data_IF_162907223964
#
_entry.id   IF_162907223964
#
_cell.length_a   1.000
_cell.length_b   1.000
_cell.length_c   1.000
_cell.angle_alpha   90.00
_cell.angle_beta   90.00
_cell.angle_gamma   90.00
#
_symmetry.space_group_name_H-M   'P 1'
#
loop_
_entity.id
_entity.type
_entity.pdbx_description
1 polymer ?
#
# COMPACT_ATOMS: atom_id res chain seq x y z
N UNK A 1 41.11 -13.27 20.81
CA UNK A 1 41.13 -11.67 20.38
C UNK A 1 39.63 -11.70 21.34
N UNK A 2 39.32 -10.93 22.11
CA UNK A 2 38.17 -10.73 22.74
C UNK A 2 37.43 -9.01 22.42
N UNK A 3 36.35 -9.01 21.55
CA UNK A 3 35.46 -8.10 21.52
C UNK A 3 34.53 -7.68 22.56
N UNK A 4 34.88 -6.15 22.73
CA UNK A 4 33.81 -5.70 24.07
C UNK A 4 32.75 -4.67 23.14
N UNK A 5 31.39 -5.53 22.93
CA UNK A 5 30.37 -4.91 22.33
C UNK A 5 30.23 -3.56 23.63
N UNK A 6 29.85 -2.28 23.79
CA UNK A 6 29.20 -1.18 24.27
C UNK A 6 28.15 -0.42 23.72
N UNK A 7 26.94 -0.49 24.13
CA UNK A 7 26.04 0.05 23.53
C UNK A 7 26.46 1.57 23.79
N UNK A 8 26.56 2.37 22.54
CA UNK A 8 26.79 4.13 22.66
C UNK A 8 25.18 4.56 22.67
N UNK A 9 23.96 4.07 22.24
CA UNK A 9 22.73 4.73 22.16
C UNK A 9 21.80 3.34 22.40
N UNK A 10 21.10 3.56 22.93
CA UNK A 10 19.62 2.79 22.73
C UNK A 10 18.30 3.60 22.66
N UNK A 11 18.23 3.63 21.25
CA UNK A 11 16.88 3.71 20.09
C UNK A 11 15.81 3.76 20.97
N UNK A 12 14.83 4.55 21.39
CA UNK A 12 13.54 5.34 22.66
C UNK A 12 12.48 4.44 21.57
N UNK A 13 12.60 4.05 20.59
CA UNK A 13 11.50 3.71 19.25
C UNK A 13 11.28 1.99 20.09
N UNK A 14 10.19 1.86 20.29
CA UNK A 14 9.53 0.81 20.51
C UNK A 14 9.34 -0.57 19.42
N UNK A 15 9.81 -1.24 19.46
CA UNK A 15 9.63 -2.24 18.59
C UNK A 15 8.43 -3.32 18.95
N UNK A 16 7.86 -3.53 18.17
CA UNK A 16 6.31 -4.52 18.37
C UNK A 16 6.95 -5.76 17.35
N UNK A 17 5.67 -7.06 17.84
CA UNK A 17 5.75 -7.55 16.91
C UNK A 17 5.29 -7.26 15.33
N UNK A 18 4.24 -6.45 15.48
CA UNK A 18 4.13 -5.84 13.98
C UNK A 18 5.32 -5.68 13.52
N UNK A 19 6.61 -5.44 13.37
CA UNK A 19 7.61 -5.11 12.74
C UNK A 19 8.12 -6.46 12.07
N UNK A 20 7.90 -7.78 12.77
CA UNK A 20 8.26 -8.93 12.19
C UNK A 20 7.03 -9.71 11.24
N UNK A 21 6.58 -9.32 9.99
CA UNK A 21 6.31 -9.78 9.22
C UNK A 21 6.66 -10.34 7.88
N UNK A 22 5.80 -11.42 7.41
CA UNK A 22 6.40 -11.67 6.32
C UNK A 22 5.34 -11.40 4.87
N UNK A 23 5.70 -11.14 3.98
CA UNK A 23 4.59 -11.65 2.57
C UNK A 23 4.59 -12.64 1.85
N UNK A 24 3.22 -12.99 2.10
CA UNK A 24 2.64 -14.48 1.38
C UNK A 24 2.87 -13.92 -0.21
N UNK A 25 3.23 -14.39 -1.19
CA UNK A 25 3.85 -14.40 -2.60
C UNK A 25 2.45 -15.28 -3.15
N UNK A 26 1.43 -15.15 -3.68
CA UNK A 26 0.29 -16.21 -4.00
C UNK A 26 0.79 -17.28 -5.10
N UNK A 27 1.19 -16.79 -5.97
CA UNK A 27 1.91 -17.50 -6.69
C UNK A 27 3.72 -17.99 -6.99
N UNK A 28 4.27 -18.13 -5.93
CA UNK A 28 5.17 -18.66 -5.88
C UNK A 28 6.07 -19.28 -5.09
N UNK A 29 5.22 -19.98 -3.58
CA UNK A 29 4.85 -20.95 -3.12
C UNK A 29 3.55 -21.64 -2.33
N UNK A 30 3.85 -22.83 -1.82
CA UNK A 30 2.16 -23.07 -1.33
C UNK A 30 2.49 -23.55 -0.01
N UNK A 31 1.34 -23.50 0.17
CA UNK A 31 0.99 -23.69 1.81
C UNK A 31 1.28 -25.42 2.12
N UNK A 32 1.47 -26.22 3.35
CA UNK A 32 1.16 -27.26 3.53
C UNK A 32 2.12 -27.98 2.74
N UNK A 33 2.02 -29.63 2.55
CA UNK A 33 3.08 -30.90 2.27
C UNK A 33 3.37 -30.28 0.73
N UNK A 34 2.57 -29.86 0.08
CA UNK A 34 3.68 -29.42 -1.15
C UNK A 34 4.33 -27.97 -1.51
N UNK A 35 4.50 -27.71 -0.67
CA UNK A 35 5.45 -26.06 -0.59
C UNK A 35 6.98 -25.72 1.05
N UNK A 36 6.93 -25.15 1.20
CA UNK A 36 8.13 -24.63 1.69
C UNK A 36 7.96 -23.28 2.40
N UNK A 37 6.97 -22.42 2.58
CA UNK A 37 6.25 -21.49 3.26
C UNK A 37 6.02 -21.83 4.63
N UNK A 38 5.57 -23.19 4.92
CA UNK A 38 5.35 -22.88 6.29
C UNK A 38 6.75 -23.11 7.41
N UNK A 39 7.78 -24.10 6.70
CA UNK A 39 8.91 -23.79 7.11
C UNK A 39 9.81 -22.36 7.48
N UNK A 40 9.64 -21.35 6.44
CA UNK A 40 10.02 -20.40 6.38
C UNK A 40 9.38 -19.52 7.45
N UNK A 41 8.19 -19.41 7.86
CA UNK A 41 7.57 -18.57 8.21
C UNK A 41 7.72 -19.17 10.40
N UNK A 42 7.90 -20.81 10.46
CA UNK A 42 8.75 -20.83 11.91
C UNK A 42 10.22 -20.57 11.98
N UNK A 43 10.49 -20.90 11.15
CA UNK A 43 12.09 -20.40 11.23
C UNK A 43 12.44 -19.23 11.19
N UNK A 44 11.79 -17.84 11.19
CA UNK A 44 11.80 -16.52 10.75
C UNK A 44 10.93 -15.74 11.77
N UNK A 45 9.99 -16.87 12.56
CA UNK A 45 9.44 -16.68 14.02
C UNK A 45 8.38 -15.12 13.38
N UNK A 46 7.69 -15.41 12.08
CA UNK A 46 6.93 -14.32 11.56
C UNK A 46 5.40 -14.45 12.64
N UNK A 47 5.11 -13.18 12.49
CA UNK A 47 3.70 -13.39 13.64
C UNK A 47 2.64 -12.43 13.23
N UNK A 48 3.19 -11.77 11.49
CA UNK A 48 1.61 -11.32 10.53
C UNK A 48 2.12 -12.01 9.03
N UNK A 49 1.39 -11.91 8.47
CA UNK A 49 1.59 -11.84 6.89
C UNK A 49 0.86 -11.01 6.20
N UNK A 50 1.35 -10.68 5.38
CA UNK A 50 0.66 -9.70 4.06
C UNK A 50 0.22 -10.31 2.88
N UNK A 51 -0.87 -10.06 2.30
CA UNK A 51 -1.38 -10.81 1.31
C UNK A 51 -2.71 -9.67 0.09
N UNK A 52 -2.68 -10.62 -1.02
CA UNK A 52 -1.32 -10.92 -1.89
C UNK A 52 -0.13 -9.94 -1.92
N UNK A 53 1.09 -10.86 -1.48
CA UNK A 53 2.40 -9.66 -1.71
C UNK A 53 2.95 -9.50 -2.96
N UNK A 54 3.47 -7.99 -2.40
CA UNK A 54 4.44 -7.74 -3.85
C UNK A 54 3.23 -7.16 -5.16
N UNK A 55 3.86 -7.07 -6.52
CA UNK A 55 2.86 -6.33 -7.13
C UNK A 55 1.70 -7.19 -7.87
N UNK A 56 1.43 -8.20 -6.99
CA UNK A 56 0.25 -9.52 -7.45
C UNK A 56 -0.86 -8.63 -7.21
N UNK A 57 -1.16 -7.74 -6.28
CA UNK A 57 -2.37 -7.32 -5.90
C UNK A 57 -2.95 -6.58 -6.91
N UNK A 58 -2.00 -5.47 -7.83
CA UNK A 58 -2.40 -4.81 -8.66
C UNK A 58 -2.65 -5.31 -10.02
N UNK A 59 -2.31 -6.89 -10.41
CA UNK A 59 -2.21 -7.36 -11.52
C UNK A 59 -3.63 -8.75 -11.36
N UNK A 60 -3.95 -8.85 -10.07
CA UNK A 60 -5.27 -9.63 -9.82
C UNK A 60 -6.14 -8.45 -9.82
N UNK A 61 -7.39 -8.93 -9.51
CA UNK A 61 -8.51 -7.98 -8.79
C UNK A 61 -8.47 -8.44 -7.49
N UNK A 62 -7.90 -9.20 -7.02
CA UNK A 62 -7.30 -9.34 -5.55
C UNK A 62 -8.73 -9.88 -4.74
N UNK A 63 -8.73 -8.92 -3.92
CA UNK A 63 -9.65 -9.20 -2.99
C UNK A 63 -11.24 -8.99 -3.42
N UNK A 64 -11.19 -8.48 -4.68
CA UNK A 64 -12.43 -8.56 -5.54
C UNK A 64 -12.99 -9.72 -6.09
N UNK A 65 -12.40 -10.48 -6.26
CA UNK A 65 -12.08 -12.09 -6.23
C UNK A 65 -11.68 -12.78 -5.42
N UNK A 66 -12.24 -12.91 -4.00
CA UNK A 66 -11.21 -13.95 -3.22
C UNK A 66 -11.02 -15.38 -3.48
N UNK A 67 -11.77 -16.04 -4.31
CA UNK A 67 -11.32 -17.16 -4.64
C UNK A 67 -10.88 -17.45 -6.01
N UNK A 68 -10.12 -16.66 -6.58
CA UNK A 68 -9.63 -16.64 -7.45
C UNK A 68 -8.12 -17.86 -7.57
N UNK A 69 -7.95 -18.93 -8.06
CA UNK A 69 -7.40 -20.18 -8.20
C UNK A 69 -6.30 -19.76 -9.17
N UNK A 70 -6.60 -18.83 -10.38
CA UNK A 70 -5.52 -18.78 -11.45
C UNK A 70 -6.19 -17.32 -11.66
N UNK A 71 -4.30 -16.76 -12.00
CA UNK A 71 -4.29 -15.48 -13.14
C UNK A 71 -3.53 -15.53 -13.51
N UNK A 72 -3.30 -14.64 -14.96
CA UNK A 72 -2.46 -14.35 -16.00
C UNK A 72 -1.12 -13.58 -15.81
N UNK A 73 -0.07 -14.84 -16.08
CA UNK A 73 1.01 -13.82 -15.62
C UNK A 73 1.52 -12.76 -16.51
N UNK A 74 1.55 -11.63 -16.55
CA UNK A 74 2.36 -10.54 -16.58
C UNK A 74 3.52 -10.63 -17.81
N UNK A 75 4.23 -11.36 -17.30
CA UNK A 75 5.50 -11.36 -18.17
C UNK A 75 5.50 -12.39 -19.03
N UNK A 76 4.61 -13.58 -19.05
CA UNK A 76 4.64 -14.76 -19.67
C UNK A 76 3.46 -14.85 -20.36
N UNK A 77 1.84 -14.42 -19.83
CA UNK A 77 1.14 -14.24 -20.72
C UNK A 77 -0.07 -15.30 -20.48
N UNK A 78 0.69 -16.51 -19.65
CA UNK A 78 0.25 -17.93 -19.04
C UNK A 78 -0.23 -17.84 -17.96
N UNK A 79 -1.42 -18.68 -17.74
CA UNK A 79 -2.01 -18.84 -16.15
C UNK A 79 -1.34 -19.61 -15.64
N UNK A 80 -1.24 -19.05 -14.49
CA UNK A 80 -0.53 -19.23 -13.00
C UNK A 80 -1.26 -19.48 -11.93
N UNK A 81 -0.90 -20.25 -11.23
CA UNK A 81 -1.93 -21.09 -9.89
C UNK A 81 -1.73 -19.84 -8.85
N UNK A 82 -2.84 -19.42 -8.28
CA UNK A 82 -2.57 -18.39 -7.40
C UNK A 82 -3.35 -19.05 -6.30
N UNK A 83 -2.72 -18.85 -5.13
CA UNK A 83 -3.31 -19.09 -3.97
C UNK A 83 -4.86 -18.37 -3.36
N UNK A 84 -6.29 -18.87 -2.85
CA UNK A 84 -7.40 -18.08 -2.87
C UNK A 84 -7.49 -17.66 -1.29
N UNK A 85 -8.33 -16.56 -0.89
CA UNK A 85 -8.29 -15.81 0.52
C UNK A 85 -8.74 -16.93 0.86
N UNK A 86 -9.32 -17.74 1.37
CA UNK A 86 -9.94 -18.54 1.84
C UNK A 86 -8.80 -19.95 2.28
N UNK A 87 -8.32 -20.33 1.61
CA UNK A 87 -7.07 -21.07 1.78
C UNK A 87 -5.83 -20.56 2.73
N UNK A 88 -5.36 -19.04 2.46
CA UNK A 88 -4.62 -18.35 3.24
C UNK A 88 -5.29 -17.89 4.61
N UNK A 89 -6.08 -17.83 4.80
CA UNK A 89 -7.17 -17.39 5.94
C UNK A 89 -7.42 -18.89 6.63
N UNK A 90 -7.41 -19.57 6.37
CA UNK A 90 -7.67 -21.27 6.73
C UNK A 90 -6.13 -21.45 7.49
N UNK A 91 -5.03 -21.29 6.91
CA UNK A 91 -3.78 -21.21 7.20
C UNK A 91 -3.26 -20.16 8.50
N UNK A 92 -3.72 -18.99 8.02
CA UNK A 92 -3.02 -18.08 8.96
C UNK A 92 -3.80 -18.32 10.30
N UNK A 93 -4.79 -18.70 10.40
CA UNK A 93 -6.06 -19.08 11.39
C UNK A 93 -5.46 -20.48 12.34
N UNK A 94 -4.73 -21.21 11.42
CA UNK A 94 -4.37 -22.59 12.18
C UNK A 94 -2.81 -22.08 12.86
N UNK A 95 -2.05 -21.46 12.35
CA UNK A 95 -0.73 -20.76 12.34
C UNK A 95 -0.76 -19.77 13.84
N UNK A 96 -1.98 -19.43 14.28
CA UNK A 96 -2.02 -17.94 14.80
C UNK A 96 -1.25 -16.94 14.27
N UNK A 97 -1.26 -16.25 13.43
CA UNK A 97 -0.65 -15.74 12.39
C UNK A 97 -1.95 -14.17 12.15
N UNK A 98 -1.86 -13.25 12.16
CA UNK A 98 -2.47 -12.37 12.08
C UNK A 98 -2.02 -11.89 10.27
N UNK A 99 -3.20 -11.29 10.11
CA UNK A 99 -3.07 -10.78 8.51
C UNK A 99 -3.18 -9.41 7.83
N UNK A 100 -2.35 -8.89 7.41
CA UNK A 100 -2.77 -7.58 6.62
C UNK A 100 -3.40 -8.07 5.08
N UNK A 101 -4.70 -7.37 4.60
CA UNK A 101 -4.84 -7.46 3.17
C UNK A 101 -4.55 -6.43 2.57
N UNK A 102 -3.97 -6.53 1.07
CA UNK A 102 -3.68 -5.53 0.48
C UNK A 102 -4.49 -5.00 -0.62
N UNK A 103 -5.39 -4.20 -0.93
CA UNK A 103 -6.59 -4.09 -1.82
C UNK A 103 -5.78 -3.59 -3.34
N UNK A 104 -6.82 -3.81 -4.32
CA UNK A 104 -5.95 -3.27 -5.87
C UNK A 104 -6.34 -2.00 -5.73
N UNK A 105 -5.85 -0.85 -6.65
CA UNK A 105 -6.14 0.39 -6.47
C UNK A 105 -5.59 0.81 -8.44
N UNK A 106 -5.07 0.09 -8.83
CA UNK A 106 -5.34 0.01 -10.43
C UNK A 106 -6.88 -0.22 -10.62
N UNK A 107 -7.59 -0.86 -10.51
CA UNK A 107 -9.18 -0.70 -10.82
C UNK A 107 -10.29 0.35 -10.33
N UNK A 108 -9.84 1.02 -9.43
CA UNK A 108 -10.54 2.09 -8.98
C UNK A 108 -9.90 3.39 -9.74
N UNK A 109 -9.14 3.32 -10.78
CA UNK A 109 -8.67 4.42 -11.12
C UNK A 109 -9.24 5.05 -12.43
N UNK A 110 -10.26 5.72 -13.09
CA UNK A 110 -11.25 6.01 -13.94
C UNK A 110 -10.36 6.93 -15.18
N UNK A 111 -11.27 6.91 -16.69
CA UNK A 111 -10.81 7.45 -17.51
C UNK A 111 -10.97 8.80 -17.58
N UNK A 112 -11.42 9.56 -17.12
CA UNK A 112 -12.14 10.89 -17.13
C UNK A 112 -10.43 11.41 -16.16
N UNK A 113 -10.52 12.62 -16.91
CA UNK A 113 -9.02 13.31 -16.12
C UNK A 113 -9.45 15.08 -15.84
N UNK A 114 -8.69 15.36 -14.88
CA UNK A 114 -9.13 16.81 -14.38
C UNK A 114 -8.27 17.88 -15.62
N UNK A 115 -8.13 18.99 -15.15
CA UNK A 115 -7.19 20.42 -16.35
C UNK A 115 -5.82 19.99 -16.11
N UNK A 116 -5.13 19.19 -15.38
CA UNK A 116 -3.87 18.28 -15.17
C UNK A 116 -3.37 17.36 -16.02
N UNK A 117 -4.45 16.46 -16.15
CA UNK A 117 -4.28 15.57 -17.30
C UNK A 117 -4.37 14.47 -15.93
N UNK A 118 -5.10 14.52 -14.87
CA UNK A 118 -4.92 13.55 -13.33
C UNK A 118 -5.98 12.54 -13.50
N UNK A 119 -6.16 11.63 -13.51
CA UNK A 119 -7.35 10.45 -13.98
C UNK A 119 -8.28 10.69 -12.22
N UNK A 120 -9.31 10.75 -12.25
CA UNK A 120 -10.42 10.47 -11.07
C UNK A 120 -10.63 9.06 -10.05
N UNK A 121 -10.76 9.23 -9.53
CA UNK A 121 -11.60 8.03 -8.83
C UNK A 121 -12.74 7.59 -9.19
N UNK A 122 -12.81 5.99 -9.26
CA UNK A 122 -13.89 5.35 -9.41
C UNK A 122 -13.90 4.16 -8.63
N UNK A 123 -14.09 4.23 -7.18
CA UNK A 123 -13.78 3.15 -6.33
C UNK A 123 -15.11 2.30 -6.40
N UNK A 124 -15.70 1.02 -6.50
CA UNK A 124 -16.12 0.72 -6.34
C UNK A 124 -16.87 0.13 -4.67
N UNK A 125 -17.87 1.40 -4.10
CA UNK A 125 -17.79 1.29 -2.82
C UNK A 125 -18.10 -0.32 -2.34
N UNK A 126 -19.50 -0.38 -2.98
CA UNK A 126 -19.88 -1.62 -2.69
C UNK A 126 -19.10 -3.00 -2.61
N UNK A 127 -17.87 -3.14 -3.34
CA UNK A 127 -17.26 -4.19 -3.18
C UNK A 127 -15.95 -4.03 -2.72
N UNK A 128 -15.84 -2.60 -1.68
CA UNK A 128 -14.72 -2.47 -0.98
C UNK A 128 -15.07 -3.19 0.34
N UNK A 129 -16.30 -2.41 0.71
CA UNK A 129 -17.46 -2.92 2.16
C UNK A 129 -17.40 -4.19 1.86
N UNK A 130 -18.21 -4.71 1.17
CA UNK A 130 -18.16 -6.35 1.15
C UNK A 130 -17.01 -7.19 1.16
N UNK A 131 -15.92 -6.94 0.75
CA UNK A 131 -15.01 -7.54 1.23
C UNK A 131 -14.05 -6.88 2.84
N UNK A 132 -14.39 -5.94 3.08
CA UNK A 132 -14.51 -5.60 4.74
C UNK A 132 -15.03 -6.34 5.46
N UNK A 133 -16.43 -6.62 5.37
CA UNK A 133 -17.10 -7.03 6.33
C UNK A 133 -16.80 -8.64 6.22
N UNK A 134 -16.57 -9.43 4.85
CA UNK A 134 -16.55 -10.81 4.43
C UNK A 134 -14.92 -10.89 5.00
N UNK A 135 -13.89 -10.15 5.35
CA UNK A 135 -12.90 -10.64 5.94
C UNK A 135 -13.29 -10.81 7.56
N UNK A 136 -13.93 -9.63 7.76
CA UNK A 136 -14.28 -9.85 9.23
C UNK A 136 -14.83 -10.36 9.62
N UNK A 137 -16.19 -10.75 9.24
CA UNK A 137 -17.23 -11.98 9.55
C UNK A 137 -16.67 -13.33 9.77
N UNK A 138 -16.12 -13.43 9.34
CA UNK A 138 -15.04 -15.02 8.94
C UNK A 138 -15.81 -15.85 7.82
N UNK A 139 -16.49 -15.33 6.38
CA UNK A 139 -17.10 -15.66 5.38
C UNK A 139 -16.07 -16.26 4.31
N UNK A 140 -14.89 -15.59 4.90
CA UNK A 140 -13.87 -15.63 3.87
C UNK A 140 -13.10 -16.87 4.33
N UNK A 141 -13.07 -17.87 5.17
CA UNK A 141 -12.64 -19.31 5.59
C UNK A 141 -12.03 -19.10 6.25
N UNK A 142 -12.24 -18.09 7.54
CA UNK A 142 -12.26 -18.13 8.48
C UNK A 142 -11.82 -16.85 10.04
N UNK A 143 -11.46 -16.77 11.03
CA UNK A 143 -11.57 -15.56 11.54
C UNK A 143 -9.95 -14.79 11.95
N UNK A 144 -9.35 -15.32 11.18
CA UNK A 144 -8.10 -14.98 11.99
C UNK A 144 -7.87 -13.54 12.45
N UNK A 145 -7.20 -13.18 13.14
CA UNK A 145 -7.33 -11.22 13.14
C UNK A 145 -6.61 -10.45 12.44
N UNK A 146 -7.19 -9.92 12.47
CA UNK A 146 -6.90 -8.75 10.95
C UNK A 146 -5.99 -7.13 11.51
N UNK A 147 -4.47 -7.49 10.81
CA UNK A 147 -3.85 -6.36 11.55
C UNK A 147 -4.27 -5.29 11.06
N UNK A 148 -4.35 -5.25 9.51
CA UNK A 148 -4.83 -4.05 8.80
C UNK A 148 -5.38 -4.35 7.77
N UNK A 149 -5.78 -3.20 6.74
CA UNK A 149 -5.84 -3.07 5.17
C UNK A 149 -5.07 -2.07 4.41
N UNK A 150 -3.99 -2.51 3.84
CA UNK A 150 -3.17 -1.66 2.78
C UNK A 150 -3.95 -1.61 1.61
N UNK A 151 -3.79 0.06 1.17
CA UNK A 151 -4.30 0.61 -0.24
C UNK A 151 -3.27 0.32 -0.98
N UNK A 152 -3.00 -0.51 -2.05
CA UNK A 152 -2.85 -0.55 -3.25
C UNK A 152 -1.31 -1.32 -3.04
N UNK A 153 -0.55 -1.02 -4.04
CA UNK A 153 1.14 -1.92 -4.48
C UNK A 153 1.62 -1.37 -5.28
N UNK A 154 2.35 -0.57 -5.04
CA UNK A 154 3.50 0.18 -6.27
C UNK A 154 2.71 0.90 -7.29
N UNK A 155 1.81 1.85 -6.91
CA UNK A 155 0.76 2.22 -7.83
C UNK A 155 1.05 3.14 -9.48
N UNK A 156 2.22 3.40 -8.94
CA UNK A 156 3.33 3.69 -10.48
C UNK A 156 3.09 2.93 -11.68
N UNK A 157 3.55 1.58 -11.20
CA UNK A 157 3.72 0.33 -11.89
C UNK A 157 3.10 0.12 -12.77
N UNK A 158 1.62 -0.80 -11.67
CA UNK A 158 1.11 -1.73 -12.31
C UNK A 158 -0.39 -0.63 -12.75
N UNK A 159 -0.43 0.29 -11.32
CA UNK A 159 -1.92 1.06 -12.17
C UNK A 159 -1.45 2.50 -12.76
N UNK A 160 -0.18 2.28 -13.34
CA UNK A 160 0.08 3.86 -14.35
C UNK A 160 -0.35 5.16 -13.27
N UNK A 161 -0.53 4.65 -11.97
CA UNK A 161 -1.18 6.17 -11.15
C UNK A 161 0.16 7.31 -10.55
N UNK A 162 0.02 8.68 -11.09
CA UNK A 162 0.43 9.52 -10.48
C UNK A 162 -0.14 9.60 -8.98
N UNK A 163 0.92 9.97 -8.29
CA UNK A 163 0.29 10.06 -6.52
C UNK A 163 -0.49 10.95 -6.51
N UNK A 164 -0.76 11.75 -7.35
CA UNK A 164 -2.49 12.83 -7.18
C UNK A 164 -3.90 11.31 -7.49
N UNK A 165 -3.54 11.24 -8.52
CA UNK A 165 -4.53 9.82 -8.71
C UNK A 165 -4.21 8.73 -7.80
N UNK A 166 -3.71 8.08 -7.52
CA UNK A 166 -3.14 7.17 -6.08
C UNK A 166 -3.61 8.19 -5.12
N UNK A 167 -3.61 8.94 -4.21
CA UNK A 167 -4.04 10.09 -3.23
C UNK A 167 -5.71 10.30 -3.49
N UNK A 168 -6.61 10.09 -4.68
CA UNK A 168 -7.74 10.41 -4.36
C UNK A 168 -8.47 9.16 -5.03
N UNK A 169 -8.11 8.15 -5.36
CA UNK A 169 -8.08 6.27 -4.44
C UNK A 169 -8.16 5.97 -3.29
N UNK A 170 -6.85 6.36 -2.94
CA UNK A 170 -6.66 5.78 -1.50
C UNK A 170 -7.40 6.68 -0.75
N UNK A 171 -8.06 7.98 -0.70
CA UNK A 171 -8.45 8.39 0.35
C UNK A 171 -9.99 8.05 0.32
N UNK A 172 -10.72 7.74 -0.82
CA UNK A 172 -11.85 7.59 -0.69
C UNK A 172 -11.98 6.08 -0.46
N UNK A 173 -10.95 4.97 -0.61
CA UNK A 173 -10.71 3.57 0.01
C UNK A 173 -11.03 4.09 1.09
N UNK A 174 -9.97 4.45 1.94
CA UNK A 174 -9.79 4.52 3.34
C UNK A 174 -10.82 5.04 4.00
N UNK A 175 -11.66 6.01 3.65
CA UNK A 175 -12.85 6.47 4.67
C UNK A 175 -13.98 5.80 4.15
N UNK A 176 -14.26 4.72 3.08
CA UNK A 176 -14.85 3.21 3.11
C UNK A 176 -14.89 2.73 3.97
N UNK A 177 -13.57 2.25 3.96
CA UNK A 177 -13.22 1.01 4.94
C UNK A 177 -13.41 1.11 6.74
N UNK A 178 -12.83 2.63 6.86
CA UNK A 178 -13.36 3.38 8.36
C UNK A 178 -14.83 2.76 8.70
N UNK A 179 -15.33 3.71 7.73
CA UNK A 179 -17.00 3.91 7.87
C UNK A 179 -17.66 2.37 7.88
N UNK A 180 -17.36 1.42 7.28
CA UNK A 180 -17.77 0.07 7.17
C UNK A 180 -17.19 -0.63 8.54
N UNK A 181 -15.76 -0.77 9.08
CA UNK A 181 -14.81 -0.98 10.27
C UNK A 181 -16.51 -0.73 10.96
N UNK A 182 -16.49 0.81 11.36
CA UNK A 182 -17.37 1.88 12.69
C UNK A 182 -18.97 0.91 12.11
N UNK A 183 -19.51 0.40 11.87
CA UNK A 183 -20.74 0.20 11.28
C UNK A 183 -21.05 -1.41 11.52
N UNK A 184 -19.58 -2.59 11.61
CA UNK A 184 -20.18 -3.89 11.74
C UNK A 184 -20.52 -3.93 13.66
N UNK A 185 -21.12 -5.16 13.02
CA UNK A 185 -21.17 -5.55 15.12
C UNK A 185 -19.98 -5.51 15.99
N UNK A 186 -19.85 -5.04 16.82
CA UNK A 186 -19.49 -4.81 17.79
C UNK A 186 -17.68 -3.81 17.73
N UNK A 187 -17.93 -2.95 16.97
CA UNK A 187 -16.96 -2.12 16.19
C UNK A 187 -16.12 -1.60 16.74
N UNK A 188 -16.13 -1.95 18.76
CA UNK A 188 -14.57 -2.03 19.40
C UNK A 188 -13.87 -2.77 19.09
N UNK A 189 -13.98 -3.98 18.56
CA UNK A 189 -13.05 -5.05 17.97
C UNK A 189 -12.53 -5.10 16.98
N UNK A 190 -12.69 -3.62 16.14
CA UNK A 190 -11.69 -3.31 14.75
C UNK A 190 -11.44 -2.25 15.41
N UNK A 191 -11.60 -1.56 16.47
CA UNK A 191 -10.42 0.00 16.67
C UNK A 191 -9.23 -0.24 16.56
N UNK A 192 -8.87 -1.56 16.45
CA UNK A 192 -7.04 -1.58 16.39
C UNK A 192 -6.64 -2.09 14.90
N UNK A 193 -7.43 -2.15 13.91
CA UNK A 193 -7.16 -2.60 12.79
C UNK A 193 -6.61 -1.35 11.62
N UNK A 194 -5.50 -1.22 11.30
CA UNK A 194 -4.51 -0.13 10.67
C UNK A 194 -5.38 0.12 9.12
N UNK A 195 -5.32 1.27 8.95
CA UNK A 195 -5.79 1.41 7.45
C UNK A 195 -4.18 1.97 7.02
N UNK A 196 -3.37 0.98 6.02
CA UNK A 196 -2.61 1.64 6.22
C UNK A 196 -2.42 2.38 3.89
N UNK A 197 -1.42 3.25 4.11
CA UNK A 197 -1.18 3.93 2.53
C UNK A 197 0.24 4.01 1.85
N UNK A 198 0.46 4.17 0.96
CA UNK A 198 1.70 4.15 0.54
C UNK A 198 2.48 5.31 0.50
N UNK A 199 3.29 6.03 0.68
CA UNK A 199 3.85 7.16 0.39
C UNK A 199 3.92 7.30 -0.82
N UNK A 200 3.78 8.84 -1.53
CA UNK A 200 4.38 9.67 -2.39
C UNK A 200 5.84 8.82 -3.29
N UNK A 201 6.13 8.55 -4.08
CA UNK A 201 7.25 7.97 -4.64
C UNK A 201 7.38 9.04 -5.91
N UNK A 202 8.25 10.10 -6.52
CA UNK A 202 8.70 10.62 -7.50
C UNK A 202 9.70 8.87 -8.35
N UNK A 203 8.85 8.57 -9.28
CA UNK A 203 9.06 7.49 -9.63
C UNK A 203 8.39 6.87 -11.12
N UNK A 204 8.77 6.68 -12.21
CA UNK A 204 7.60 5.93 -13.28
C UNK A 204 6.81 7.15 -14.13
N UNK A 205 5.33 7.09 -13.98
CA UNK A 205 4.64 7.81 -14.07
C UNK A 205 4.31 8.81 -13.47
N UNK A 206 4.98 8.64 -12.66
CA UNK A 206 4.72 9.54 -11.03
C UNK A 206 5.44 10.33 -10.88
N UNK A 207 6.65 10.58 -11.88
CA UNK A 207 7.89 11.29 -11.87
C UNK A 207 7.25 12.74 -12.72
N UNK A 208 8.29 13.58 -11.82
CA UNK A 208 7.72 15.07 -11.86
C UNK A 208 9.19 15.58 -12.43
N UNK A 209 9.82 15.27 -12.71
CA UNK A 209 11.06 15.84 -13.17
C UNK A 209 10.72 15.80 -15.06
N UNK A 210 9.92 14.72 -15.55
CA UNK A 210 10.08 14.91 -17.02
C UNK A 210 8.99 15.73 -17.56
N UNK A 211 8.18 16.15 -16.54
CA UNK A 211 7.15 17.45 -16.93
C UNK A 211 7.66 19.05 -16.99
N UNK A 212 9.31 19.03 -16.54
CA UNK A 212 9.55 20.35 -16.13
C UNK A 212 10.70 20.19 -17.22
N UNK A 213 10.96 21.35 -17.84
CA UNK A 213 11.90 21.87 -18.81
C UNK A 213 13.04 23.04 -18.46
N UNK A 214 14.40 22.80 -18.38
CA UNK A 214 15.24 24.19 -18.28
C UNK A 214 15.93 24.08 -16.52
N UNK A 215 16.42 24.68 -16.39
CA UNK A 215 17.34 25.10 -14.62
C UNK A 215 16.54 24.96 -13.93
N UNK A 216 17.13 24.43 -12.98
CA UNK A 216 16.09 23.77 -11.52
C UNK A 216 15.78 25.13 -11.26
N UNK A 217 15.89 26.04 -10.85
CA UNK A 217 15.14 27.75 -10.40
C UNK A 217 14.16 27.67 -11.71
N UNK A 218 14.41 28.12 -12.87
CA UNK A 218 13.13 27.48 -14.29
C UNK A 218 11.79 26.49 -13.87
N UNK A 219 12.28 25.18 -13.29
CA UNK A 219 11.99 24.01 -13.02
C UNK A 219 10.96 24.25 -12.03
N UNK A 220 11.55 24.71 -10.89
CA UNK A 220 10.99 24.53 -9.51
C UNK A 220 9.56 26.33 -9.74
N UNK A 221 10.20 26.98 -10.54
CA UNK A 221 9.31 28.50 -10.59
C UNK A 221 8.07 27.58 -11.63
N UNK A 222 8.35 27.17 -12.63
CA UNK A 222 7.26 26.70 -13.28
C UNK A 222 6.04 25.25 -12.87
N UNK A 223 7.00 24.52 -11.82
CA UNK A 223 6.29 23.80 -10.75
C UNK A 223 5.33 24.59 -10.29
N UNK A 224 5.78 25.56 -9.49
CA UNK A 224 4.68 26.45 -8.63
C UNK A 224 3.49 26.93 -9.46
N UNK A 225 3.86 27.61 -10.78
CA UNK A 225 3.32 28.24 -11.42
C UNK A 225 1.47 27.10 -11.64
N UNK A 226 2.27 25.59 -12.47
CA UNK A 226 1.57 24.88 -12.48
C UNK A 226 0.68 23.89 -11.85
N UNK A 227 1.11 24.25 -10.36
CA UNK A 227 0.53 23.22 -9.40
C UNK A 227 0.10 24.80 -8.09
N UNK A 228 0.13 25.98 -8.08
CA UNK A 228 -0.29 26.67 -7.75
C UNK A 228 0.30 26.76 -6.13
N UNK A 229 1.53 26.56 -6.23
CA UNK A 229 2.54 25.97 -4.78
C UNK A 229 3.13 27.77 -4.54
N UNK A 230 3.75 27.62 -3.23
CA UNK A 230 4.86 28.70 -3.19
C UNK A 230 6.07 28.02 -2.87
N UNK A 231 6.71 27.15 -3.24
CA UNK A 231 8.14 26.84 -2.89
C UNK A 231 9.65 27.36 -3.01
N UNK A 232 9.95 27.45 -2.03
CA UNK A 232 11.34 28.23 -1.78
C UNK A 232 12.62 27.39 -2.59
N UNK A 233 13.35 28.39 -3.62
CA UNK A 233 14.91 27.81 -4.21
C UNK A 233 15.48 26.73 -2.70
N UNK A 234 15.61 27.80 -1.81
CA UNK A 234 16.74 27.23 -0.41
C UNK A 234 16.28 26.35 0.08
N UNK A 235 15.12 25.59 -0.13
CA UNK A 235 14.44 24.31 0.86
C UNK A 235 14.50 22.99 -0.82
N UNK A 236 14.42 23.10 -1.72
CA UNK A 236 13.78 23.10 -2.97
C UNK A 236 14.39 22.14 -3.67
N UNK A 237 15.54 23.17 -3.48
CA UNK A 237 16.65 23.00 -4.93
C UNK A 237 17.71 22.38 -4.17
N UNK A 238 18.90 21.26 -3.87
CA UNK A 238 19.60 20.74 -3.28
C UNK A 238 21.14 21.41 -4.00
N UNK A 239 22.22 21.30 -2.76
CA UNK A 239 23.14 22.20 -3.85
C UNK A 239 23.85 21.20 -4.55
N UNK A 240 23.48 20.16 -5.15
CA UNK A 240 23.56 19.48 -6.23
C UNK A 240 23.28 20.76 -7.51
N UNK A 241 22.47 20.97 -7.19
CA UNK A 241 21.92 22.08 -8.14
C UNK A 241 20.64 21.86 -9.07
N UNK A 242 20.35 20.79 -8.42
CA UNK A 242 18.81 19.72 -8.86
C UNK A 242 17.47 19.68 -8.46
N UNK A 243 16.32 20.01 -8.86
CA UNK A 243 15.27 20.03 -8.13
C UNK A 243 15.26 19.19 -7.15
N UNK A 244 15.09 19.03 -5.47
CA UNK A 244 14.21 17.94 -4.37
C UNK A 244 13.05 17.59 -5.10
N UNK A 245 12.30 16.87 -6.35
CA UNK A 245 11.38 16.49 -6.72
C UNK A 245 10.72 15.71 -6.18
N UNK A 246 11.44 14.72 -4.70
CA UNK A 246 10.47 13.80 -4.19
C UNK A 246 10.13 14.85 -3.06
N UNK A 247 11.07 16.31 -2.49
CA UNK A 247 10.02 16.79 -1.94
C UNK A 247 8.76 17.99 -1.95
N UNK A 248 9.02 18.07 -3.49
CA UNK A 248 7.99 18.91 -4.16
C UNK A 248 6.91 17.91 -3.98
N UNK A 249 6.47 16.94 -4.29
CA UNK A 249 5.77 15.51 -4.42
C UNK A 249 4.91 15.58 -3.16
N UNK A 250 5.80 15.67 -2.29
CA UNK A 250 5.41 15.47 -1.09
C UNK A 250 4.67 16.84 -0.56
N UNK A 251 4.96 17.61 -1.02
CA UNK A 251 4.61 19.35 -0.38
C UNK A 251 2.83 18.95 -1.23
N UNK A 252 3.00 18.87 -2.34
CA UNK A 252 1.60 18.47 -2.93
C UNK A 252 0.48 17.42 -2.76
N UNK A 253 1.29 16.38 -2.24
CA UNK A 253 0.23 15.96 -1.45
C UNK A 253 -0.20 15.96 0.22
N UNK A 254 0.41 16.64 0.66
CA UNK A 254 0.09 17.12 2.16
C UNK A 254 0.52 18.78 2.24
N UNK A 255 0.02 19.34 1.24
CA UNK A 255 0.04 20.58 1.36
C UNK A 255 -0.15 21.23 3.01
N UNK A 256 0.74 21.66 3.62
CA UNK A 256 0.53 21.43 4.80
C UNK A 256 -0.35 21.76 5.48
N UNK A 257 -0.77 20.70 6.50
CA UNK A 257 -1.67 20.60 7.63
C UNK A 257 -0.90 21.73 8.67
N UNK A 258 -1.63 22.80 8.61
CA UNK A 258 -0.89 24.02 9.45
C UNK A 258 -0.92 23.84 10.77
N UNK A 259 -0.17 22.67 11.42
CA UNK A 259 0.32 22.81 12.85
C UNK A 259 1.30 23.74 13.21
N UNK A 260 0.74 24.77 13.15
CA UNK A 260 1.36 26.57 13.42
C UNK A 260 0.83 26.43 14.70
N UNK A 261 1.50 26.42 15.90
CA UNK A 261 0.77 26.58 17.47
C UNK A 261 -0.46 27.20 17.58
N UNK A 262 -1.45 25.84 18.65
CA UNK A 262 -1.65 26.82 19.76
C UNK A 262 -1.28 25.69 20.52
#
# INVERSE_FOLDING_TARGET
MNFEVSAKNISQNTYVDAHFGGNFLATKDSLGEDGTFDEAVQALGLTTLRYPGGALTEQNLGVLTPETEQIIGRDTGEPIEFTPISEFITYAEEQGLAVTFVLPTRVFVGDQTDENGERFAEVDEDAVRNFVSQATDGSLGGESDIQAFEIGNEYWGAGEMSAVEYGRVASEMAAIIDDELSKLPNPEQFEDIDIIVQMGMNYGTSDLSDKFEGTAEEQLAAANEAYGLNLSEDKFIYGSGDVAWTKVKDHRLTPEASLGGM
#
